data_IF_788140085514
#
_entry.id   IF_788140085514
#
_cell.length_a   1.000
_cell.length_b   1.000
_cell.length_c   1.000
_cell.angle_alpha   90.00
_cell.angle_beta   90.00
_cell.angle_gamma   90.00
#
_symmetry.space_group_name_H-M   'P 1'
#
loop_
_entity.id
_entity.type
_entity.pdbx_description
1 polymer ?
#
# COMPACT_ATOMS: atom_id res chain seq x y z
N UNK A 1 4.85 23.30 16.32
CA UNK A 1 4.91 23.62 15.28
C UNK A 1 4.84 22.32 14.16
N UNK A 2 4.43 22.38 13.10
CA UNK A 2 4.66 21.64 12.10
C UNK A 2 5.85 21.91 11.15
N UNK A 3 7.17 20.59 11.18
CA UNK A 3 8.30 21.12 10.21
C UNK A 3 7.90 19.80 9.15
N UNK A 4 8.70 20.54 7.65
CA UNK A 4 8.74 19.95 6.80
C UNK A 4 10.37 19.17 6.49
N UNK A 5 10.43 17.86 6.36
CA UNK A 5 11.59 17.66 6.47
C UNK A 5 11.96 16.86 5.56
N UNK A 6 13.65 16.75 5.23
CA UNK A 6 14.03 16.43 4.62
C UNK A 6 13.94 14.40 4.08
N UNK A 7 14.14 13.78 3.44
CA UNK A 7 13.68 12.26 3.39
C UNK A 7 14.55 11.88 4.12
N UNK A 8 16.05 11.95 4.54
CA UNK A 8 16.82 11.08 5.18
C UNK A 8 16.60 11.90 6.64
N UNK A 9 16.29 12.68 7.17
CA UNK A 9 15.98 12.94 8.38
C UNK A 9 14.60 12.46 8.55
N UNK A 10 13.61 12.24 7.47
CA UNK A 10 12.35 11.61 7.75
C UNK A 10 12.39 10.17 7.78
N UNK A 11 13.45 9.41 7.00
CA UNK A 11 13.68 8.24 7.43
C UNK A 11 14.41 8.12 8.83
N UNK A 12 15.52 8.66 9.10
CA UNK A 12 16.07 8.17 10.58
C UNK A 12 14.71 8.07 11.33
N UNK A 13 13.94 8.99 11.58
CA UNK A 13 12.65 9.48 12.82
C UNK A 13 11.71 7.81 12.32
N UNK A 14 11.61 7.70 11.27
CA UNK A 14 10.69 6.15 11.26
C UNK A 14 11.25 4.89 11.17
N UNK A 15 12.79 4.95 11.58
CA UNK A 15 13.68 3.77 12.25
C UNK A 15 13.72 3.61 13.31
N UNK A 16 12.98 4.71 14.29
CA UNK A 16 13.03 4.83 15.56
C UNK A 16 11.93 4.85 16.50
N UNK A 17 10.70 4.46 15.31
CA UNK A 17 9.40 3.79 16.11
C UNK A 17 9.17 2.62 16.22
N UNK A 18 8.21 2.21 16.81
CA UNK A 18 7.98 0.63 17.41
C UNK A 18 7.78 -0.39 16.26
N UNK A 19 8.38 -1.95 16.07
CA UNK A 19 8.86 -2.31 15.19
C UNK A 19 7.08 -2.40 14.70
N UNK A 20 6.42 -2.42 15.06
CA UNK A 20 4.91 -2.74 14.29
C UNK A 20 4.79 -1.54 13.68
N UNK A 21 4.90 -0.71 13.83
CA UNK A 21 4.73 0.73 13.08
C UNK A 21 5.73 1.08 11.83
N UNK A 22 6.76 0.43 11.46
CA UNK A 22 7.61 0.11 10.59
C UNK A 22 7.41 -0.63 9.53
N UNK A 23 6.33 -0.27 8.56
CA UNK A 23 5.95 -1.25 7.65
C UNK A 23 6.41 -0.48 6.32
N UNK A 24 6.80 -1.24 5.44
CA UNK A 24 7.58 -0.41 4.25
C UNK A 24 6.47 0.43 3.27
N UNK A 25 5.09 0.34 3.11
CA UNK A 25 4.56 0.95 2.65
C UNK A 25 4.55 2.32 3.50
N UNK A 26 4.60 2.39 5.00
CA UNK A 26 4.54 3.62 5.51
C UNK A 26 5.71 4.38 5.61
N UNK A 27 6.90 4.04 4.92
CA UNK A 27 8.12 4.06 4.98
C UNK A 27 8.06 5.77 3.76
N UNK A 28 8.76 6.71 4.84
CA UNK A 28 9.21 8.11 3.95
C UNK A 28 9.95 7.17 2.65
N UNK A 29 11.15 6.37 2.08
CA UNK A 29 11.59 6.21 1.00
C UNK A 29 11.01 5.71 0.26
N UNK A 30 9.70 4.52 0.54
CA UNK A 30 8.42 4.12 0.01
C UNK A 30 7.94 5.08 -1.05
N UNK A 31 7.33 6.36 0.11
CA UNK A 31 7.00 7.31 -0.14
C UNK A 31 7.20 8.49 -1.33
N UNK A 32 8.60 8.26 -0.94
CA UNK A 32 9.42 8.93 -2.21
C UNK A 32 8.95 8.22 -3.46
N UNK A 33 9.62 6.63 -3.33
CA UNK A 33 9.60 6.29 -4.79
C UNK A 33 8.27 6.11 -5.08
N UNK A 34 6.99 6.04 -4.76
CA UNK A 34 6.02 6.17 -5.12
C UNK A 34 5.58 7.21 -5.75
N UNK A 35 5.88 8.75 -5.54
CA UNK A 35 5.83 9.82 -6.27
C UNK A 35 6.20 9.74 -7.58
N UNK A 36 7.42 8.89 -8.00
CA UNK A 36 7.44 8.34 -9.57
C UNK A 36 6.25 7.87 -10.64
N UNK A 37 5.25 7.32 -9.93
CA UNK A 37 4.39 6.38 -11.01
C UNK A 37 3.41 8.11 -11.33
N UNK A 38 3.62 9.31 -10.75
CA UNK A 38 2.76 10.73 -11.38
C UNK A 38 4.10 12.06 -11.00
N UNK A 39 4.16 12.64 -12.37
CA UNK A 39 5.12 14.07 -12.42
C UNK A 39 4.38 14.68 -11.65
N UNK A 40 3.28 14.93 -11.44
CA UNK A 40 2.12 15.58 -10.45
C UNK A 40 2.26 15.84 -9.21
N UNK A 41 2.45 14.30 -8.62
CA UNK A 41 3.04 14.55 -7.07
C UNK A 41 4.10 14.50 -6.48
N UNK A 42 4.25 15.51 -5.58
CA UNK A 42 5.64 15.74 -4.61
C UNK A 42 5.34 15.21 -3.08
N UNK A 43 6.82 14.48 -2.35
CA UNK A 43 6.50 14.13 -1.61
C UNK A 43 6.78 14.53 -0.56
N UNK A 44 6.05 14.89 0.26
CA UNK A 44 5.86 15.49 1.93
C UNK A 44 6.20 14.62 2.82
N UNK A 45 7.28 15.07 4.01
CA UNK A 45 7.13 14.62 5.06
C UNK A 45 6.69 15.60 6.40
N UNK A 46 5.85 15.23 6.98
CA UNK A 46 5.65 16.41 7.95
C UNK A 46 5.72 15.87 9.36
N UNK A 47 6.38 16.68 10.30
CA UNK A 47 6.79 15.99 11.71
C UNK A 47 6.43 17.56 12.96
N UNK A 48 5.47 16.67 13.29
CA UNK A 48 5.46 17.39 15.22
C UNK A 48 6.44 16.94 16.16
N UNK A 49 6.59 17.26 16.82
CA UNK A 49 8.12 16.96 17.77
C UNK A 49 7.55 18.03 19.34
N UNK A 50 7.26 17.26 20.45
CA UNK A 50 7.39 17.86 21.70
C UNK A 50 8.16 16.70 22.38
N UNK A 51 8.98 17.75 23.17
CA UNK A 51 10.04 17.01 23.83
C UNK A 51 10.78 15.56 23.16
N UNK A 52 10.86 13.98 23.71
CA UNK A 52 11.26 12.78 23.09
C UNK A 52 10.30 12.64 21.98
N UNK A 53 8.75 13.06 21.57
CA UNK A 53 7.77 12.73 21.04
C UNK A 53 7.73 13.14 19.71
N UNK A 54 7.67 12.62 18.49
CA UNK A 54 7.30 12.90 17.62
C UNK A 54 5.91 12.48 16.54
N UNK A 55 5.35 12.85 16.24
CA UNK A 55 4.26 12.54 15.35
C UNK A 55 4.78 12.76 13.77
N UNK A 56 4.63 11.91 12.89
CA UNK A 56 5.27 12.07 11.73
C UNK A 56 4.44 11.38 10.76
N UNK A 57 4.20 12.24 9.23
CA UNK A 57 3.16 11.69 8.28
C UNK A 57 3.73 12.34 7.03
N UNK A 58 3.99 10.92 6.08
CA UNK A 58 4.52 10.92 5.04
C UNK A 58 3.48 10.76 3.91
N UNK A 59 3.39 11.82 2.91
CA UNK A 59 1.87 12.04 1.94
C UNK A 59 2.73 12.63 0.61
N UNK A 60 1.77 12.10 -0.10
CA UNK A 60 2.03 13.06 -1.60
C UNK A 60 1.35 14.68 -1.76
N UNK A 61 1.94 15.54 -1.95
CA UNK A 61 1.42 16.87 -2.68
C UNK A 61 0.94 16.65 -4.22
N UNK A 62 -0.41 17.20 -4.15
CA UNK A 62 -0.75 17.04 -5.71
C UNK A 62 -1.53 18.55 -5.90
N UNK A 63 -1.18 19.18 -6.82
CA UNK A 63 -1.98 20.38 -7.56
C UNK A 63 -3.51 20.18 -7.68
N UNK A 64 -4.46 20.47 -7.35
CA UNK A 64 -5.65 20.31 -8.07
C UNK A 64 -6.20 20.97 -8.95
N UNK A 65 -6.42 20.81 -9.81
CA UNK A 65 -6.52 20.97 -11.60
C UNK A 65 -5.71 22.11 -11.64
N UNK A 66 -6.25 23.50 -12.46
CA UNK A 66 -5.64 25.02 -12.39
C UNK A 66 -5.82 26.00 -11.38
N UNK A 67 -5.98 25.05 -10.38
CA UNK A 67 -6.68 25.97 -9.56
C UNK A 67 -5.18 26.45 -8.62
N UNK A 68 -4.87 27.36 -7.26
CA UNK A 68 -4.00 27.57 -6.53
C UNK A 68 -4.27 26.54 -5.42
N UNK A 69 -4.80 25.56 -5.05
CA UNK A 69 -4.90 24.83 -4.09
C UNK A 69 -4.65 23.48 -4.56
N UNK A 70 -3.61 22.87 -3.63
CA UNK A 70 -3.20 21.51 -3.51
C UNK A 70 -4.23 20.50 -2.56
N UNK A 71 -3.94 19.29 -2.78
CA UNK A 71 -4.50 17.87 -2.18
C UNK A 71 -3.00 17.50 -1.55
N UNK A 72 -3.39 16.51 -0.40
CA UNK A 72 -2.87 15.44 0.41
C UNK A 72 -3.32 14.60 -0.14
N UNK A 73 -2.67 13.22 -0.65
CA UNK A 73 -3.01 11.87 -0.67
C UNK A 73 -1.59 10.88 -0.45
N UNK A 74 -2.23 9.69 0.21
CA UNK A 74 -1.00 8.86 0.42
C UNK A 74 -0.78 8.46 -0.64
N UNK A 75 0.33 7.42 -0.49
CA UNK A 75 1.35 6.85 -1.20
C UNK A 75 0.44 5.48 -1.99
N UNK A 76 0.42 4.50 -2.79
CA UNK A 76 -0.22 3.75 -3.53
C UNK A 76 0.07 2.50 -2.24
N UNK A 77 -0.89 1.65 -2.32
CA UNK A 77 -1.43 1.09 -0.69
C UNK A 77 -1.72 1.91 0.48
N UNK A 78 -0.79 1.82 0.83
CA UNK A 78 -1.29 2.53 2.42
C UNK A 78 -0.39 3.51 2.37
N UNK A 79 -1.09 4.36 3.92
CA UNK A 79 -0.22 5.77 4.38
C UNK A 79 -0.69 6.11 5.60
N UNK A 80 -0.53 7.06 5.75
CA UNK A 80 -1.03 8.11 6.95
C UNK A 80 -0.06 8.19 8.31
N UNK A 81 -0.21 9.12 9.45
CA UNK A 81 0.83 9.19 10.16
C UNK A 81 0.82 7.83 11.16
N UNK A 82 2.05 8.04 11.39
CA UNK A 82 2.40 6.90 12.76
C UNK A 82 3.14 8.37 13.21
N UNK A 83 3.18 8.08 14.95
CA UNK A 83 3.97 8.46 16.03
C UNK A 83 4.96 7.40 17.30
N UNK A 84 5.48 8.08 17.68
CA UNK A 84 6.41 7.56 18.71
C UNK A 84 5.64 7.47 20.23
N UNK A 85 5.05 7.85 20.31
CA UNK A 85 3.58 8.24 21.23
C UNK A 85 2.32 7.50 21.28
N UNK A 86 1.88 6.65 22.39
CA UNK A 86 0.15 6.83 22.08
C UNK A 86 -0.74 7.61 22.76
N UNK A 87 -0.29 8.56 23.26
CA UNK A 87 -0.69 9.48 24.06
C UNK A 87 -1.65 10.26 22.92
N UNK A 88 -3.21 10.10 23.29
CA UNK A 88 -4.15 10.98 22.32
C UNK A 88 -3.89 12.44 22.70
N UNK A 89 -3.32 12.86 23.75
CA UNK A 89 -3.39 14.58 23.83
C UNK A 89 -2.06 14.67 22.90
N UNK A 90 -1.36 14.27 23.22
CA UNK A 90 0.36 14.13 22.15
C UNK A 90 -0.62 14.24 20.87
N UNK A 91 -1.34 13.51 20.26
CA UNK A 91 -1.71 13.51 18.82
C UNK A 91 -2.62 14.08 18.40
N UNK A 92 -3.45 14.78 19.41
CA UNK A 92 -4.39 15.62 19.38
C UNK A 92 -3.71 17.15 19.03
N UNK A 93 -2.62 17.51 19.91
CA UNK A 93 -1.65 18.52 20.06
C UNK A 93 -1.31 18.24 18.50
N UNK A 94 -0.41 17.32 18.04
CA UNK A 94 0.24 17.30 16.65
C UNK A 94 -0.71 17.80 15.49
N UNK A 95 -2.14 17.19 15.90
CA UNK A 95 -3.55 17.10 14.65
C UNK A 95 -3.92 18.70 14.65
N UNK A 96 -3.71 19.57 15.40
CA UNK A 96 -3.87 20.66 15.55
C UNK A 96 -3.18 21.47 14.94
N UNK A 97 -2.06 21.24 14.79
CA UNK A 97 -1.02 21.93 14.23
C UNK A 97 -0.94 21.88 12.85
N UNK A 98 -0.89 20.09 12.27
CA UNK A 98 -0.88 19.88 11.30
C UNK A 98 -2.34 20.45 10.41
N UNK A 99 -3.44 20.56 11.06
CA UNK A 99 -4.49 21.23 10.30
C UNK A 99 -4.28 22.57 9.74
N UNK A 100 -3.27 23.15 10.84
CA UNK A 100 -3.02 24.71 10.92
C UNK A 100 -1.71 24.87 9.82
N UNK A 101 -0.73 23.82 9.55
CA UNK A 101 -0.13 24.17 8.66
C UNK A 101 -0.85 23.20 7.01
N UNK A 102 -2.21 22.69 7.10
CA UNK A 102 -2.90 22.51 5.97
C UNK A 102 -3.22 23.93 5.42
N UNK A 103 -3.94 24.60 6.36
CA UNK A 103 -4.65 25.82 6.20
C UNK A 103 -3.48 26.50 5.47
N UNK A 104 -1.96 27.23 5.57
CA UNK A 104 -1.57 27.75 5.64
C UNK A 104 -0.76 27.71 4.35
N UNK A 105 -0.90 26.53 3.95
CA UNK A 105 -0.60 25.92 2.82
C UNK A 105 -0.99 25.79 1.69
N UNK A 106 -2.15 25.85 1.75
CA UNK A 106 -3.45 26.33 0.59
C UNK A 106 -4.13 24.60 0.24
N UNK A 107 -3.78 23.90 1.30
CA UNK A 107 -4.16 22.27 0.95
C UNK A 107 -5.96 22.70 0.79
N UNK A 108 -6.72 22.12 0.25
CA UNK A 108 -7.66 21.48 0.29
C UNK A 108 -8.53 20.64 0.46
N UNK A 109 -7.72 19.47 0.31
CA UNK A 109 -8.31 17.98 1.13
C UNK A 109 -7.45 17.33 1.27
N UNK A 110 -7.54 16.23 2.31
CA UNK A 110 -6.76 14.99 2.65
C UNK A 110 -7.26 13.91 2.16
N UNK A 111 -7.00 12.60 1.64
CA UNK A 111 -7.45 11.02 1.55
C UNK A 111 -6.27 10.38 2.10
N UNK A 112 -6.61 9.73 2.91
CA UNK A 112 -5.54 8.74 3.52
C UNK A 112 -5.81 7.12 3.27
N UNK A 113 -5.24 6.05 2.99
CA UNK A 113 -5.43 4.66 2.90
C UNK A 113 -4.72 4.02 4.05
N UNK A 114 -5.60 4.19 5.55
CA UNK A 114 -4.59 3.66 6.52
C UNK A 114 -4.26 2.34 6.61
N UNK A 115 -3.24 1.62 7.01
CA UNK A 115 -3.04 0.48 7.00
C UNK A 115 -3.74 -0.45 7.90
N UNK A 116 -4.15 -1.80 7.34
CA UNK A 116 -5.31 -2.62 8.03
C UNK A 116 -4.21 -3.28 9.32
N UNK A 117 -2.72 -2.99 9.29
CA UNK A 117 -2.00 -4.03 10.69
C UNK A 117 -1.57 -3.06 11.08
N UNK A 118 -0.95 -1.80 11.10
CA UNK A 118 -0.76 -0.94 11.68
C UNK A 118 -1.22 -0.24 13.31
N UNK A 119 -2.28 -0.38 12.92
CA UNK A 119 -3.18 0.65 13.80
C UNK A 119 -3.17 2.06 14.18
N UNK A 120 -2.71 2.69 12.87
CA UNK A 120 -2.16 4.12 12.94
C UNK A 120 -3.28 5.19 12.55
N UNK A 121 -4.74 4.66 12.63
CA UNK A 121 -6.13 5.39 12.24
C UNK A 121 -6.15 5.83 13.69
N UNK A 122 -5.45 5.73 15.14
CA UNK A 122 -4.93 5.88 16.26
C UNK A 122 -4.69 7.42 16.09
N UNK A 123 -3.61 7.68 15.41
CA UNK A 123 -2.87 8.69 15.13
C UNK A 123 -3.81 9.54 14.06
N UNK A 124 -4.78 9.24 13.48
CA UNK A 124 -5.42 10.07 12.51
C UNK A 124 -6.64 11.05 12.98
N UNK A 125 -6.85 11.76 12.78
CA UNK A 125 -8.53 12.78 13.85
C UNK A 125 -9.09 13.48 12.96
N UNK A 126 -9.08 12.90 11.59
CA UNK A 126 -9.68 13.68 10.59
C UNK A 126 -11.04 12.41 10.52
N UNK A 127 -12.15 12.27 9.94
CA UNK A 127 -13.22 11.36 9.38
C UNK A 127 -12.37 9.58 9.09
N UNK A 128 -12.67 8.95 9.63
CA UNK A 128 -12.44 7.81 9.08
C UNK A 128 -13.50 6.53 8.77
N UNK A 129 -13.37 5.99 7.73
CA UNK A 129 -14.68 5.20 7.28
C UNK A 129 -14.06 3.46 6.86
N UNK A 130 -15.06 2.46 7.15
CA UNK A 130 -13.97 1.39 7.07
C UNK A 130 -15.04 1.46 5.06
N UNK A 131 -13.96 0.44 4.58
CA UNK A 131 -13.76 0.41 3.33
C UNK A 131 -14.01 -1.27 2.98
N UNK A 132 -13.35 -2.38 3.46
CA UNK A 132 -13.13 -3.35 3.05
C UNK A 132 -12.35 -4.08 4.13
N UNK A 133 -12.81 -5.57 3.91
CA UNK A 133 -11.53 -6.92 4.38
C UNK A 133 -10.55 -7.04 3.97
N UNK A 134 -9.50 -7.72 4.51
CA UNK A 134 -8.22 -7.60 3.83
C UNK A 134 -7.54 -8.97 4.82
N UNK A 135 -6.72 -9.73 4.10
CA UNK A 135 -6.02 -10.83 4.32
C UNK A 135 -4.50 -11.00 4.83
N UNK A 136 -4.49 -11.61 6.22
CA UNK A 136 -2.95 -11.71 6.33
C UNK A 136 -2.89 -13.46 6.80
N UNK A 137 -1.64 -13.93 6.42
CA UNK A 137 -1.05 -15.28 6.82
C UNK A 137 -0.15 -15.01 8.25
N UNK A 138 -0.77 -15.88 9.39
CA UNK A 138 0.33 -15.74 10.48
C UNK A 138 1.49 -16.70 10.17
N UNK A 139 2.81 -16.24 10.77
CA UNK A 139 3.87 -17.07 10.13
C UNK A 139 4.56 -17.37 11.91
N UNK A 140 4.58 -16.92 12.80
CA UNK A 140 5.20 -17.21 14.23
C UNK A 140 4.17 -18.39 14.46
N UNK A 141 5.42 -19.22 15.26
CA UNK A 141 4.59 -20.58 15.92
C UNK A 141 3.52 -21.53 15.47
N UNK A 142 3.71 -21.71 13.74
CA UNK A 142 2.80 -22.00 13.41
C UNK A 142 3.41 -22.41 11.87
N UNK A 143 3.18 -23.81 11.37
CA UNK A 143 3.27 -24.22 10.07
C UNK A 143 2.27 -23.15 9.53
N UNK A 144 2.85 -22.33 8.64
CA UNK A 144 1.26 -21.02 7.69
C UNK A 144 0.44 -21.90 7.26
N UNK A 145 0.62 -23.21 6.39
CA UNK A 145 0.25 -24.19 5.83
C UNK A 145 -1.68 -25.10 6.31
N UNK A 146 -1.35 -24.95 8.26
CA UNK A 146 -1.96 -25.24 8.71
C UNK A 146 -3.54 -23.97 8.27
N UNK A 147 -3.22 -23.16 8.37
CA UNK A 147 -4.14 -22.24 8.11
C UNK A 147 -4.90 -22.24 6.46
N UNK A 148 -4.27 -23.00 5.68
CA UNK A 148 -4.78 -22.91 4.25
C UNK A 148 -6.11 -23.98 4.25
N UNK A 149 -6.46 -23.24 3.25
CA UNK A 149 -8.53 -24.71 2.87
C UNK A 149 -7.62 -25.30 2.15
N UNK A 150 -8.29 -26.54 2.45
CA UNK A 150 -8.24 -28.01 1.49
C UNK A 150 -8.05 -27.44 0.25
N UNK A 151 -8.93 -26.56 -0.60
CA UNK A 151 -9.05 -25.98 -1.79
C UNK A 151 -7.26 -25.29 -2.30
N UNK A 152 -7.06 -24.37 -1.36
CA UNK A 152 -5.70 -23.80 -1.69
C UNK A 152 -4.31 -24.60 -1.73
N UNK A 153 -4.44 -26.06 -0.78
CA UNK A 153 -3.64 -26.95 -0.61
C UNK A 153 -3.41 -27.48 -1.59
N UNK A 154 -4.60 -28.03 -2.33
CA UNK A 154 -4.98 -28.83 -3.36
C UNK A 154 -4.12 -27.86 -4.80
N UNK A 155 -4.28 -26.80 -5.00
CA UNK A 155 -4.12 -25.49 -6.03
C UNK A 155 -1.80 -26.04 -5.94
N UNK A 156 -1.32 -25.51 -4.67
CA UNK A 156 -0.40 -25.63 -4.81
C UNK A 156 0.21 -27.40 -4.82
N UNK A 157 -0.39 -28.06 -4.40
CA UNK A 157 -0.12 -29.42 -4.52
C UNK A 157 -0.32 -30.06 -6.68
N UNK A 158 -1.55 -29.10 -6.59
CA UNK A 158 -1.04 -29.40 -8.60
C UNK A 158 -0.19 -28.56 -9.23
N UNK A 159 0.17 -26.96 -8.67
CA UNK A 159 1.28 -26.40 -9.10
C UNK A 159 2.58 -27.04 -9.24
N UNK A 160 2.53 -27.54 -8.27
CA UNK A 160 4.03 -28.58 -8.06
C UNK A 160 4.29 -29.80 -8.77
N UNK A 161 3.12 -30.65 -8.93
CA UNK A 161 3.45 -31.75 -9.80
C UNK A 161 3.33 -31.13 -11.47
N UNK A 162 2.47 -29.68 -11.50
CA UNK A 162 3.08 -29.27 -13.08
C UNK A 162 4.33 -28.85 -13.35
N UNK A 163 5.45 -28.99 -12.37
CA UNK A 163 6.30 -28.44 -12.26
C UNK A 163 6.63 -27.05 -12.34
N UNK A 164 5.91 -26.18 -11.98
CA UNK A 164 5.94 -24.73 -11.02
C UNK A 164 6.71 -24.46 -10.30
N UNK A 165 8.30 -24.08 -10.51
CA UNK A 165 9.19 -23.31 -9.33
C UNK A 165 8.73 -21.95 -9.06
N UNK A 166 8.80 -21.64 -7.92
CA UNK A 166 8.73 -20.21 -7.38
C UNK A 166 10.22 -20.05 -6.76
N UNK A 167 10.59 -18.78 -7.28
CA UNK A 167 12.45 -18.34 -7.38
C UNK A 167 12.42 -17.02 -6.66
N UNK A 168 13.19 -16.43 -5.44
CA UNK A 168 13.34 -15.39 -5.25
C UNK A 168 13.96 -14.46 -5.89
N UNK A 169 14.03 -13.80 -6.66
CA UNK A 169 14.70 -12.50 -7.10
C UNK A 169 15.63 -11.36 -6.87
N UNK A 170 16.36 -10.54 -6.87
CA UNK A 170 17.47 -9.42 -6.32
C UNK A 170 16.40 -8.35 -6.61
N UNK A 171 15.90 -7.42 -5.91
CA UNK A 171 15.88 -6.17 -5.70
C UNK A 171 15.60 -5.33 -7.50
N UNK A 172 17.00 -5.54 -8.47
CA UNK A 172 16.98 -4.98 -9.61
C UNK A 172 16.89 -5.48 -10.51
N UNK A 173 16.08 -7.26 -10.34
CA UNK A 173 15.73 -7.84 -11.57
C UNK A 173 13.85 -7.09 -11.59
N UNK A 174 13.90 -6.08 -10.44
CA UNK A 174 12.22 -5.59 -10.54
C UNK A 174 11.76 -4.90 -12.26
N UNK A 175 12.88 -3.79 -12.22
CA UNK A 175 12.67 -2.96 -13.06
C UNK A 175 13.12 -4.23 -14.74
N UNK A 176 13.53 -4.90 -14.87
CA UNK A 176 14.25 -5.27 -16.04
C UNK A 176 13.03 -6.39 -16.62
N UNK A 177 12.50 -7.37 -15.53
CA UNK A 177 11.63 -8.21 -15.53
C UNK A 177 10.03 -8.53 -15.71
N UNK A 178 9.80 -7.27 -14.36
CA UNK A 178 8.32 -7.12 -13.81
C UNK A 178 7.33 -6.29 -14.80
N UNK A 179 7.88 -5.29 -15.15
CA UNK A 179 7.32 -3.98 -15.90
C UNK A 179 5.90 -4.16 -17.22
N UNK A 180 7.20 -5.14 -18.19
CA UNK A 180 6.40 -6.05 -19.07
C UNK A 180 5.26 -6.94 -19.15
N UNK A 181 5.65 -8.01 -18.19
CA UNK A 181 4.76 -9.18 -17.63
C UNK A 181 3.53 -8.25 -17.06
N UNK A 182 3.45 -7.67 -16.35
CA UNK A 182 2.78 -6.46 -15.33
C UNK A 182 1.53 -5.78 -16.68
N UNK A 183 2.15 -5.09 -16.80
CA UNK A 183 1.26 -4.57 -18.27
C UNK A 183 0.78 -5.42 -18.89
N UNK A 184 1.20 -6.68 -19.51
CA UNK A 184 0.21 -7.78 -20.27
C UNK A 184 -0.80 -8.47 -19.67
N UNK A 185 -0.26 -8.29 -18.49
CA UNK A 185 -1.70 -8.62 -17.53
C UNK A 185 -2.52 -8.04 -17.08
N UNK A 186 -2.35 -6.71 -17.30
CA UNK A 186 -3.21 -5.51 -16.57
C UNK A 186 -4.61 -5.67 -17.68
N UNK A 187 -3.59 -5.33 -19.22
CA UNK A 187 -4.27 -5.02 -19.75
C UNK A 187 -5.22 -6.26 -20.94
N UNK A 188 -4.88 -7.73 -20.30
CA UNK A 188 -5.68 -8.57 -20.51
C UNK A 188 -6.64 -8.79 -19.19
N UNK A 189 -6.78 -7.89 -18.21
CA UNK A 189 -8.26 -7.66 -17.10
C UNK A 189 -8.57 -6.72 -17.46
N UNK A 190 -8.46 -5.77 -18.67
CA UNK A 190 -9.19 -4.35 -18.85
C UNK A 190 -9.03 -3.42 -17.38
N UNK A 191 -8.17 -3.44 -16.52
CA UNK A 191 -7.39 -2.89 -15.28
C UNK A 191 -7.64 -1.56 -15.66
N UNK A 192 -8.22 -0.78 -14.16
CA UNK A 192 -8.11 0.75 -14.57
C UNK A 192 -7.01 1.30 -14.69
N UNK A 193 -7.07 2.84 -15.41
CA UNK A 193 -5.51 2.85 -15.34
C UNK A 193 -4.82 3.93 -14.27
N UNK A 194 -5.18 3.56 -13.38
CA UNK A 194 -4.50 3.78 -12.01
C UNK A 194 -3.69 2.59 -11.36
N UNK A 195 -3.73 1.87 -12.33
CA UNK A 195 -2.85 0.52 -11.75
C UNK A 195 -1.80 0.07 -13.60
N UNK A 196 -1.94 1.27 -13.98
CA UNK A 196 -1.05 0.89 -15.19
C UNK A 196 0.40 1.80 -14.82
N UNK A 197 1.36 1.36 -14.29
CA UNK A 197 1.99 2.34 -13.11
C UNK A 197 3.40 2.44 -14.21
N UNK A 198 3.86 3.72 -14.72
CA UNK A 198 5.66 3.73 -15.78
C UNK A 198 6.50 3.18 -15.57
N UNK A 199 7.41 2.93 -15.79
CA UNK A 199 8.84 2.15 -15.75
C UNK A 199 9.47 3.05 -14.64
N UNK A 200 9.30 4.15 -14.62
CA UNK A 200 9.83 5.08 -13.38
C UNK A 200 9.95 4.36 -12.22
N UNK A 201 8.53 4.30 -12.02
CA UNK A 201 8.00 3.71 -10.99
C UNK A 201 8.97 2.36 -10.34
N UNK A 202 8.81 1.26 -11.35
CA UNK A 202 9.51 -0.05 -11.38
C UNK A 202 11.01 -0.10 -11.11
N UNK A 203 11.40 1.24 -12.17
CA UNK A 203 13.06 1.67 -11.75
C UNK A 203 13.08 2.06 -10.08
N UNK A 204 12.03 3.00 -9.43
CA UNK A 204 12.20 3.82 -8.21
C UNK A 204 12.18 2.42 -7.20
N UNK A 205 10.86 1.72 -7.09
CA UNK A 205 11.20 0.64 -6.43
C UNK A 205 11.94 -0.86 -6.80
N UNK A 206 12.62 -0.59 -7.59
CA UNK A 206 13.63 -1.61 -7.43
C UNK A 206 15.24 -0.93 -6.58
N UNK A 207 15.55 0.50 -5.91
CA UNK A 207 16.57 0.84 -5.40
C UNK A 207 15.47 0.45 -4.16
N UNK A 208 14.57 -0.02 -3.09
CA UNK A 208 14.43 -0.05 -2.31
C UNK A 208 14.95 -1.17 -1.23
N UNK A 209 15.48 -0.74 -0.43
CA UNK A 209 16.63 -1.86 0.31
C UNK A 209 15.44 -3.65 0.92
N UNK A 210 13.88 -2.57 1.08
CA UNK A 210 13.52 -4.22 1.83
C UNK A 210 12.24 -4.26 1.08
N UNK A 211 12.60 -4.73 -0.82
CA UNK A 211 12.13 -5.14 -1.91
C UNK A 211 12.50 -6.10 -2.15
N UNK A 212 11.78 -7.41 -2.67
CA UNK A 212 11.96 -8.75 -3.50
C UNK A 212 11.27 -9.02 -4.31
N UNK A 213 11.69 -9.66 -5.45
CA UNK A 213 10.64 -10.12 -6.73
C UNK A 213 10.71 -11.55 -6.53
N UNK A 214 9.32 -11.89 -6.28
CA UNK A 214 9.50 -13.87 -6.37
C UNK A 214 8.81 -13.79 -7.86
N UNK A 215 9.26 -14.96 -8.44
CA UNK A 215 8.89 -15.24 -9.64
C UNK A 215 8.47 -16.53 -9.90
N UNK A 216 7.51 -17.29 -10.46
CA UNK A 216 7.09 -18.49 -10.40
C UNK A 216 7.16 -18.89 -12.24
N UNK A 217 7.74 -20.26 -12.47
CA UNK A 217 8.64 -20.47 -13.74
C UNK A 217 8.02 -21.96 -14.04
N UNK A 218 7.80 -22.15 -15.04
CA UNK A 218 7.29 -24.16 -15.49
C UNK A 218 8.36 -23.69 -16.96
N UNK A 219 9.43 -24.46 -16.98
CA UNK A 219 10.42 -24.87 -18.12
C UNK A 219 10.89 -23.45 -18.90
N UNK A 220 10.80 -22.59 -17.96
CA UNK A 220 11.34 -21.25 -18.50
C UNK A 220 10.54 -20.07 -18.77
N UNK A 221 9.29 -20.46 -19.02
CA UNK A 221 8.27 -19.50 -18.76
C UNK A 221 7.87 -19.14 -17.54
N UNK A 222 7.82 -17.58 -17.63
CA UNK A 222 7.29 -16.76 -16.57
C UNK A 222 5.47 -17.18 -16.59
N UNK A 223 4.93 -17.70 -15.09
CA UNK A 223 3.50 -17.79 -14.85
C UNK A 223 3.33 -16.99 -14.39
N UNK A 224 3.97 -16.21 -13.39
CA UNK A 224 3.10 -14.93 -11.96
C UNK A 224 4.37 -14.53 -11.80
N UNK A 225 4.19 -13.30 -11.25
CA UNK A 225 5.18 -12.93 -10.58
C UNK A 225 4.58 -11.96 -9.41
N UNK A 226 5.17 -11.79 -8.56
CA UNK A 226 4.78 -10.72 -7.21
C UNK A 226 5.90 -9.93 -6.44
N UNK A 227 5.70 -8.83 -6.39
CA UNK A 227 6.81 -7.92 -5.02
C UNK A 227 6.40 -8.00 -4.09
N UNK A 228 7.15 -7.92 -3.53
CA UNK A 228 6.96 -7.94 -1.70
C UNK A 228 8.28 -7.16 -0.89
N UNK A 229 7.20 -6.26 -0.12
CA UNK A 229 8.38 -5.73 0.80
C UNK A 229 8.46 -6.57 1.97
N UNK A 230 9.48 -5.86 2.94
CA UNK A 230 9.77 -6.54 4.15
C UNK A 230 9.61 -5.43 5.01
N UNK A 231 8.92 -5.56 5.78
CA UNK A 231 9.01 -4.68 6.62
C UNK A 231 9.65 -4.89 8.06
N UNK A 232 9.56 -4.51 9.31
CA UNK A 232 10.38 -5.48 10.81
C UNK A 232 9.61 -6.40 11.12
N UNK A 233 8.45 -6.44 10.84
CA UNK A 233 7.85 -7.76 11.48
C UNK A 233 6.73 -8.52 10.24
N UNK A 234 6.09 -7.18 9.58
CA UNK A 234 5.47 -7.70 8.29
C UNK A 234 5.95 -7.92 6.98
N UNK A 235 5.78 -8.54 6.61
CA UNK A 235 6.13 -8.81 4.99
C UNK A 235 4.52 -8.65 3.72
N UNK A 236 4.59 -7.13 3.05
CA UNK A 236 3.82 -6.92 2.34
C UNK A 236 3.50 -7.53 1.00
N UNK A 237 2.84 -8.24 0.62
CA UNK A 237 2.50 -8.63 -0.70
C UNK A 237 2.05 -6.72 -1.75
N UNK A 238 2.45 -6.38 -2.30
CA UNK A 238 2.42 -4.73 -3.19
C UNK A 238 1.82 -4.91 -4.29
N UNK A 239 2.22 -5.93 -5.12
CA UNK A 239 1.89 -5.61 -6.87
C UNK A 239 1.79 -7.04 -7.21
N UNK A 240 1.39 -7.58 -8.35
CA UNK A 240 1.57 -8.85 -8.37
C UNK A 240 1.03 -9.06 -10.01
N UNK A 241 1.09 -9.79 -10.60
CA UNK A 241 0.76 -10.21 -11.92
C UNK A 241 1.15 -11.96 -12.30
N UNK A 242 -0.07 -12.41 -12.92
CA UNK A 242 -0.48 -13.59 -13.60
C UNK A 242 -0.72 -14.16 -14.47
N UNK A 243 -0.57 -14.39 -15.46
CA UNK A 243 -0.61 -14.85 -16.64
C UNK A 243 -1.89 -15.98 -17.06
N UNK A 244 -2.67 -16.10 -18.01
CA UNK A 244 -3.75 -17.29 -18.31
C UNK A 244 -2.85 -18.58 -17.87
N UNK A 245 -1.98 -19.01 -18.27
CA UNK A 245 -1.37 -20.31 -18.64
C UNK A 245 -1.02 -20.41 -16.75
N UNK A 246 -0.40 -19.50 -16.31
CA UNK A 246 -0.17 -19.38 -14.28
C UNK A 246 -1.49 -19.33 -13.83
N UNK A 247 -2.73 -18.79 -14.04
CA UNK A 247 -4.03 -19.08 -13.21
C UNK A 247 -3.94 -20.73 -13.81
N UNK A 248 -4.55 -20.96 -14.78
CA UNK A 248 -4.51 -22.92 -15.27
C UNK A 248 -3.49 -23.90 -14.23
N UNK A 249 -1.87 -23.28 -14.57
CA UNK A 249 -1.36 -24.05 -13.10
C UNK A 249 -1.43 -23.63 -12.21
N UNK A 250 -2.18 -22.79 -11.47
CA UNK A 250 -2.33 -22.38 -9.88
C UNK A 250 -0.58 -21.90 -9.12
N UNK A 251 -0.25 -21.10 -10.38
CA UNK A 251 1.20 -20.71 -9.62
C UNK A 251 1.12 -19.49 -8.80
N UNK A 252 0.29 -18.58 -8.62
CA UNK A 252 0.16 -18.25 -7.60
C UNK A 252 -0.32 -18.21 -6.09
N UNK A 253 -0.63 -19.57 -6.21
CA UNK A 253 -0.89 -20.41 -4.83
C UNK A 253 0.39 -21.05 -4.80
N UNK A 254 1.23 -21.66 -5.06
CA UNK A 254 2.64 -21.53 -4.83
C UNK A 254 3.32 -20.31 -4.69
N UNK A 255 3.55 -19.02 -4.88
CA UNK A 255 3.90 -18.21 -5.06
C UNK A 255 3.78 -17.53 -3.47
N UNK A 256 2.29 -17.49 -2.76
CA UNK A 256 2.18 -17.37 -1.47
C UNK A 256 2.75 -18.10 -1.00
N UNK A 257 2.89 -19.37 -1.16
CA UNK A 257 2.87 -20.71 -0.16
C UNK A 257 4.48 -20.15 0.00
N UNK A 258 5.64 -20.26 -0.94
CA UNK A 258 6.71 -19.82 -1.16
C UNK A 258 6.86 -18.73 -0.01
N UNK A 259 6.60 -17.28 0.10
CA UNK A 259 6.31 -16.35 0.56
C UNK A 259 6.20 -16.30 2.16
N UNK A 260 4.63 -17.16 2.04
CA UNK A 260 4.97 -17.69 3.65
C UNK A 260 6.00 -18.50 4.10
N UNK A 261 6.73 -19.41 3.60
CA UNK A 261 7.20 -20.29 4.46
C UNK A 261 8.64 -19.52 4.30
N UNK A 262 9.24 -18.85 3.43
CA UNK A 262 10.41 -17.34 3.63
C UNK A 262 10.47 -16.55 4.47
N UNK A 263 8.84 -15.94 4.85
CA UNK A 263 8.66 -15.25 5.61
C UNK A 263 8.72 -15.71 6.95
N UNK A 264 8.58 -17.37 7.27
CA UNK A 264 8.31 -17.96 8.60
C UNK A 264 9.88 -18.30 9.01
N UNK A 265 10.41 -18.76 7.80
CA UNK A 265 12.26 -18.53 8.33
C UNK A 265 13.01 -17.71 8.43
N UNK A 266 12.79 -16.61 8.30
CA UNK A 266 12.85 -14.68 8.71
C UNK A 266 12.49 -14.10 9.32
N UNK A 267 11.66 -15.31 10.16
CA UNK A 267 10.93 -14.56 11.59
C UNK A 267 9.86 -14.06 11.32
N UNK A 268 9.70 -13.64 10.51
CA UNK A 268 8.37 -12.47 10.44
C UNK A 268 7.22 -13.07 10.84
N UNK A 269 5.82 -12.39 11.45
CA UNK A 269 4.95 -12.47 12.33
C UNK A 269 4.11 -12.35 11.27
N UNK A 270 3.51 -11.62 10.30
CA UNK A 270 2.68 -12.03 9.05
C UNK A 270 3.11 -11.81 7.94
N UNK A 271 2.44 -12.49 6.90
CA UNK A 271 2.40 -12.23 5.36
C UNK A 271 0.89 -11.17 4.80
N UNK A 272 1.16 -10.22 5.30
CA UNK A 272 0.38 -9.64 4.30
C UNK A 272 -0.23 -9.41 2.71
N UNK A 273 -1.61 -10.12 2.70
CA UNK A 273 -1.66 -10.02 1.37
C UNK A 273 -2.72 -9.15 0.74
N UNK A 274 -2.79 -8.22 1.45
CA UNK A 274 -4.03 -7.36 0.94
C UNK A 274 -5.43 -7.56 0.70
N UNK A 275 -6.72 -6.73 0.17
CA UNK A 275 -7.44 -7.27 0.10
C UNK A 275 -8.81 -7.69 -1.45
N UNK A 276 -9.43 -7.45 -1.69
CA UNK A 276 -10.40 -7.32 -2.66
C UNK A 276 -10.27 -6.36 -3.87
N UNK A 277 -10.54 -6.19 -5.05
CA UNK A 277 -10.76 -4.94 -5.60
C UNK A 277 -11.43 -3.76 -5.32
N UNK A 278 -12.59 -4.43 -4.77
CA UNK A 278 -13.56 -3.40 -4.18
C UNK A 278 -13.76 -4.02 -2.99
N UNK A 279 -15.11 -2.89 -2.26
CA UNK A 279 -15.73 -3.10 -1.06
C UNK A 279 -16.64 -4.78 -1.17
N UNK A 280 -17.02 -5.31 -2.15
CA UNK A 280 -17.68 -5.86 -2.81
C UNK A 280 -16.88 -7.29 -2.23
N UNK A 281 -18.30 -7.87 -0.82
CA UNK A 281 -17.55 -9.37 -0.26
C UNK A 281 -17.58 -10.60 -1.15
N UNK A 282 -17.88 -10.53 -2.38
CA UNK A 282 -18.41 -11.25 -3.49
C UNK A 282 -17.02 -11.52 -4.67
N UNK A 283 -15.91 -10.56 -4.40
CA UNK A 283 -14.41 -10.14 -4.73
C UNK A 283 -14.08 -11.87 -5.15
N UNK A 284 -13.86 -12.06 -6.10
CA UNK A 284 -12.97 -13.26 -6.59
C UNK A 284 -11.29 -13.28 -5.87
N UNK A 285 -11.06 -12.10 -5.86
CA UNK A 285 -9.60 -11.86 -5.42
C UNK A 285 -9.92 -12.21 -3.71
N UNK A 286 -10.77 -11.51 -2.91
CA UNK A 286 -10.62 -11.41 -1.61
C UNK A 286 -11.37 -12.67 -1.49
N UNK A 287 -11.90 -14.09 -1.73
CA UNK A 287 -12.06 -15.22 -2.08
C UNK A 287 -10.79 -16.10 -1.93
N UNK A 288 -9.92 -15.99 -3.26
CA UNK A 288 -8.50 -16.61 -3.30
C UNK A 288 -7.86 -16.02 -1.93
N UNK A 289 -7.88 -15.04 -1.88
CA UNK A 289 -7.11 -15.16 -0.67
C UNK A 289 -7.11 -15.83 1.10
N UNK A 290 -8.49 -15.27 0.60
CA UNK A 290 -9.01 -15.89 1.82
C UNK A 290 -8.84 -17.79 2.12
N UNK A 291 -8.76 -18.37 1.02
CA UNK A 291 -7.95 -19.26 0.69
C UNK A 291 -6.89 -19.83 1.72
N UNK A 292 -5.86 -18.55 2.37
CA UNK A 292 -4.61 -18.66 2.40
C UNK A 292 -4.92 -18.53 4.09
N UNK A 293 -5.78 -18.21 4.80
CA UNK A 293 -5.76 -17.52 6.35
C UNK A 293 -7.48 -17.24 6.41
N UNK A 294 -7.76 -17.67 7.83
CA UNK A 294 -9.02 -16.68 8.28
C UNK A 294 -8.77 -15.37 9.31
N UNK A 295 -7.47 -15.06 8.71
CA UNK A 295 -6.90 -13.53 9.98
C UNK A 295 -7.59 -12.38 8.40
N UNK A 296 -8.82 -11.96 9.55
CA UNK A 296 -9.09 -10.53 8.84
C UNK A 296 -8.86 -9.47 9.34
N UNK A 297 -8.66 -8.59 8.73
CA UNK A 297 -7.60 -7.11 9.29
C UNK A 297 -8.76 -6.01 8.41
N UNK A 298 -9.40 -5.11 9.15
CA UNK A 298 -9.93 -4.09 8.42
C UNK A 298 -9.47 -2.69 7.53
N UNK A 299 -9.39 -2.62 6.41
CA UNK A 299 -9.03 -1.94 5.81
C UNK A 299 -9.77 -0.36 6.16
N UNK A 300 -9.71 0.71 6.29
CA UNK A 300 -10.07 1.96 6.36
C UNK A 300 -8.96 2.92 5.98
N UNK A 301 -10.48 3.93 4.86
CA UNK A 301 -9.71 5.35 4.80
C UNK A 301 -9.79 6.40 5.52
N UNK A 302 -9.79 7.32 5.91
CA UNK A 302 -9.44 8.65 6.49
C UNK A 302 -9.30 9.99 5.31
N UNK A 303 -9.67 10.87 5.54
CA UNK A 303 -9.82 12.09 5.20
C UNK A 303 -10.36 13.24 5.95
N UNK A 304 -9.89 14.49 5.33
CA UNK A 304 -10.29 15.85 5.71
C UNK A 304 -10.66 16.63 4.75
N UNK A 305 -11.72 17.37 4.87
CA UNK A 305 -11.87 18.69 3.99
C UNK A 305 -11.22 19.81 4.88
N UNK A 306 -10.47 21.01 4.13
CA UNK A 306 -9.55 21.79 5.18
C UNK A 306 -10.20 22.47 4.48
N UNK A 307 -10.99 23.64 3.04
CA UNK A 307 -11.55 24.20 3.26
C UNK A 307 -12.93 24.16 2.53
N UNK A 308 -13.88 23.86 3.61
CA UNK A 308 -15.33 23.26 2.97
C UNK A 308 -15.49 24.02 2.00
N UNK A 309 -15.79 25.50 1.54
CA UNK A 309 -16.33 26.37 0.99
C UNK A 309 -15.70 26.34 -0.23
N UNK A 310 -14.45 26.56 -0.32
CA UNK A 310 -13.70 26.03 -1.53
C UNK A 310 -14.24 24.72 -2.15
N UNK A 311 -13.66 23.65 -1.71
CA UNK A 311 -13.96 22.19 -1.95
C UNK A 311 -15.36 22.39 -2.87
N UNK A 312 -16.51 22.05 -1.50
CA UNK A 312 -18.01 22.99 -2.58
C UNK A 312 -17.96 23.14 -3.77
N UNK A 313 -17.44 24.39 -3.67
CA UNK A 313 -17.87 25.08 -4.85
C UNK A 313 -16.97 24.43 -6.31
N UNK A 314 -16.22 24.01 -5.60
CA UNK A 314 -15.09 23.14 -6.94
C UNK A 314 -15.75 22.06 -7.16
N UNK A 315 -16.51 21.62 -6.26
CA UNK A 315 -17.42 20.80 -6.82
C UNK A 315 -18.74 20.35 -7.77
N UNK A 316 -19.13 21.55 -7.36
CA UNK A 316 -20.57 22.42 -8.27
C UNK A 316 -19.92 22.35 -9.27
N UNK A 317 -18.82 22.93 -9.21
CA UNK A 317 -18.58 23.22 -10.89
C UNK A 317 -18.89 22.16 -11.90
N UNK A 318 -17.26 21.25 -11.12
CA UNK A 318 -17.34 19.85 -11.78
C UNK A 318 -18.27 19.09 -12.35
N UNK A 319 -19.57 19.13 -11.43
CA UNK A 319 -20.81 18.23 -11.51
C UNK A 319 -20.91 19.09 -12.82
N UNK A 320 -21.26 20.63 -12.82
CA UNK A 320 -21.83 21.35 -14.32
C UNK A 320 -21.29 21.00 -15.19
N UNK A 321 -19.82 20.83 -15.28
CA UNK A 321 -19.61 20.42 -16.24
C UNK A 321 -19.23 19.20 -16.71
N UNK A 322 -19.66 17.78 -16.08
CA UNK A 322 -19.81 16.14 -16.13
C UNK A 322 -18.58 15.80 -15.58
N UNK A 323 -17.43 16.56 -15.06
CA UNK A 323 -15.88 16.20 -14.74
C UNK A 323 -15.79 15.81 -13.39
N UNK A 324 -16.60 15.71 -12.62
CA UNK A 324 -16.59 15.34 -11.12
C UNK A 324 -16.69 13.83 -11.23
N UNK A 325 -15.64 12.76 -10.56
CA UNK A 325 -16.08 11.09 -9.90
C UNK A 325 -16.43 11.38 -8.60
N UNK A 326 -18.08 11.23 -8.53
CA UNK A 326 -18.58 11.53 -6.98
C UNK A 326 -18.06 10.25 -6.50
N UNK A 327 -18.04 9.43 -6.70
CA UNK A 327 -17.35 7.91 -5.87
C UNK A 327 -16.08 8.84 -5.04
N UNK A 328 -15.53 9.53 -5.28
CA UNK A 328 -14.03 9.66 -4.68
C UNK A 328 -14.12 11.37 -4.11
N UNK A 329 -13.83 11.39 -2.71
CA UNK A 329 -13.42 12.09 -1.92
C UNK A 329 -12.63 12.83 -2.67
N UNK A 330 -11.22 12.93 -3.55
CA UNK A 330 -10.71 13.47 -4.39
C UNK A 330 -11.71 13.49 -5.45
N UNK A 331 -12.53 14.45 -6.06
CA UNK A 331 -13.61 13.69 -6.75
C UNK A 331 -13.02 13.95 -8.18
N UNK A 332 -11.48 15.24 -8.43
CA UNK A 332 -11.51 15.97 -9.09
C UNK A 332 -9.78 14.78 -10.38
N UNK A 333 -9.99 14.39 -9.11
CA UNK A 333 -8.61 12.86 -9.68
C UNK A 333 -9.17 11.85 -10.21
#
# INVERSE_FOLDING_TARGET
MISALGLEEAQSLFQQLPPALRLATLSPVYVAADATRDSALEPVFLCYREENSFWLHSTHRGRVLDTSWHDLQSAYGYGGPVASSDDPAFTARAWSQYREWCRSSGILAEFVRLHPMAGNERFYCGTILDDRMTVAIPLLGTDPEAAFSTRTRRGIGKAARAGVVAEWHAAEDIRNLFPDFYLRAMEALSADPLHLFPAAYFEALSKLPAVRLMVCRKGGEILSMGIFFWGAEIIEYHLGATSTRGKESYSSHLMFKAAADKGRLDGMRWLYMGGGTNGDADSSLLYFKAGFSDSRFPFRIGYQIIDPVAYDNLRKSLIASGRANLKRILFYS
#
